data_IF_030458057126
#
_entry.id   IF_030458057126
#
_cell.length_a   1.000
_cell.length_b   1.000
_cell.length_c   1.000
_cell.angle_alpha   90.00
_cell.angle_beta   90.00
_cell.angle_gamma   90.00
#
_symmetry.space_group_name_H-M   'P 1'
#
loop_
_entity.id
_entity.type
_entity.pdbx_description
1 polymer ?
#
# COMPACT_ATOMS: atom_id res chain seq x y z
N UNK A 1 82.56 -49.22 -9.45
CA UNK A 1 82.13 -47.65 -9.31
C UNK A 1 81.21 -47.27 -10.20
N UNK A 2 79.97 -47.50 -10.43
CA UNK A 2 78.95 -46.30 -11.53
C UNK A 2 77.60 -45.31 -10.51
N UNK A 3 77.96 -44.16 -10.84
CA UNK A 3 77.00 -43.07 -10.26
C UNK A 3 75.76 -43.38 -11.08
N UNK A 4 75.00 -43.97 -9.81
CA UNK A 4 73.57 -43.59 -10.48
C UNK A 4 72.94 -42.25 -10.11
N UNK A 5 72.70 -41.54 -11.28
CA UNK A 5 72.08 -40.34 -11.13
C UNK A 5 70.42 -40.27 -11.07
N UNK A 6 70.29 -40.10 -9.72
CA UNK A 6 68.53 -39.66 -9.58
C UNK A 6 68.61 -38.67 -10.12
N UNK A 7 67.05 -38.77 -10.96
CA UNK A 7 66.37 -37.61 -12.13
C UNK A 7 65.03 -37.14 -10.88
N UNK A 8 64.84 -36.24 -10.27
CA UNK A 8 63.72 -36.13 -9.79
C UNK A 8 62.89 -35.49 -10.05
N UNK A 9 62.05 -35.95 -10.63
CA UNK A 9 60.95 -35.29 -11.37
C UNK A 9 60.07 -34.79 -10.53
N UNK A 10 60.26 -32.92 -10.74
CA UNK A 10 59.33 -31.81 -9.72
C UNK A 10 58.05 -31.82 -10.52
N UNK A 11 57.32 -32.47 -10.36
CA UNK A 11 55.85 -32.31 -10.88
C UNK A 11 54.87 -31.22 -10.10
N UNK A 12 55.16 -30.26 -10.49
CA UNK A 12 54.36 -29.42 -10.28
C UNK A 12 52.99 -28.75 -10.65
N UNK A 13 52.28 -29.35 -9.47
CA UNK A 13 50.64 -28.83 -9.54
C UNK A 13 50.31 -27.55 -9.10
N UNK A 14 49.59 -27.13 -10.46
CA UNK A 14 49.15 -26.36 -10.40
C UNK A 14 47.67 -26.13 -9.36
N UNK A 15 47.64 -26.00 -8.41
CA UNK A 15 46.56 -25.77 -7.97
C UNK A 15 45.34 -24.23 -8.55
N UNK A 16 44.45 -24.65 -9.43
CA UNK A 16 43.99 -23.72 -9.65
C UNK A 16 43.02 -23.43 -8.22
N UNK A 17 42.89 -22.29 -8.41
CA UNK A 17 42.31 -22.30 -7.07
C UNK A 17 41.59 -21.69 -8.56
N UNK A 18 40.41 -22.16 -8.22
CA UNK A 18 38.65 -21.55 -8.36
C UNK A 18 38.60 -20.17 -7.37
N UNK A 19 38.39 -19.41 -7.45
CA UNK A 19 38.23 -18.05 -7.19
C UNK A 19 36.66 -18.24 -7.19
N UNK A 20 35.63 -19.06 -6.62
CA UNK A 20 34.86 -18.68 -6.44
C UNK A 20 34.30 -17.29 -5.38
N UNK A 21 34.69 -16.08 -6.87
CA UNK A 21 34.25 -15.36 -6.47
C UNK A 21 33.01 -15.07 -5.80
N UNK A 22 32.67 -15.28 -4.77
CA UNK A 22 31.81 -14.97 -3.96
C UNK A 22 31.14 -13.10 -4.67
N UNK A 23 30.31 -13.43 -5.32
CA UNK A 23 29.58 -12.08 -5.55
C UNK A 23 29.08 -11.60 -4.17
N UNK A 24 30.01 -10.60 -3.10
CA UNK A 24 29.61 -10.21 -2.35
C UNK A 24 28.12 -9.09 -2.97
N UNK A 25 27.09 -9.14 -2.20
CA UNK A 25 25.85 -8.35 -2.60
C UNK A 25 26.26 -6.72 -3.48
N UNK A 26 26.52 -7.21 -4.64
CA UNK A 26 26.27 -5.98 -6.04
C UNK A 26 25.78 -5.47 -5.09
N UNK A 27 26.21 -4.01 -4.91
CA UNK A 27 25.42 -2.48 -4.25
C UNK A 27 24.35 -2.43 -5.14
N UNK A 28 23.30 -2.60 -4.49
CA UNK A 28 21.68 -2.14 -5.15
C UNK A 28 21.00 -1.11 -4.21
N UNK A 29 20.82 0.13 -5.46
CA UNK A 29 20.52 1.37 -4.95
C UNK A 29 19.31 1.31 -3.93
N UNK A 30 18.94 2.39 -3.33
CA UNK A 30 17.83 3.11 -3.32
C UNK A 30 16.96 3.05 -4.11
N UNK A 31 15.59 2.40 -4.33
CA UNK A 31 14.52 2.60 -5.26
C UNK A 31 14.64 4.13 -5.17
N UNK A 32 14.17 4.68 -6.63
CA UNK A 32 13.22 6.14 -6.34
C UNK A 32 11.92 6.44 -7.34
N UNK A 33 11.49 7.63 -7.17
CA UNK A 33 10.03 7.73 -7.87
C UNK A 33 8.90 8.04 -6.11
N UNK A 34 7.89 8.35 -6.69
CA UNK A 34 6.42 8.60 -5.28
C UNK A 34 6.17 7.32 -5.55
N UNK A 35 5.19 7.43 -4.48
CA UNK A 35 4.41 6.31 -3.74
C UNK A 35 3.27 6.28 -5.29
N UNK A 36 2.93 4.65 -5.08
CA UNK A 36 2.03 4.15 -5.89
C UNK A 36 2.00 4.56 -7.55
N UNK A 37 3.62 4.61 -8.13
CA UNK A 37 3.80 5.15 -9.38
C UNK A 37 4.44 3.92 -10.29
N UNK A 38 4.00 3.99 -11.19
CA UNK A 38 4.43 2.55 -11.91
C UNK A 38 5.02 2.85 -13.60
N UNK A 39 6.31 2.41 -13.74
CA UNK A 39 7.14 2.88 -15.03
C UNK A 39 6.46 1.49 -15.99
N UNK A 40 5.95 2.07 -16.91
CA UNK A 40 5.96 1.20 -18.00
C UNK A 40 7.20 0.97 -19.22
N UNK A 41 7.52 -0.28 -19.06
CA UNK A 41 8.85 -0.06 -20.11
C UNK A 41 8.22 -0.81 -21.67
N UNK A 42 8.00 -0.74 -22.40
CA UNK A 42 7.02 -0.91 -24.27
C UNK A 42 7.82 -0.48 -25.55
N UNK A 43 8.04 -0.96 -26.46
CA UNK A 43 7.68 0.22 -27.72
C UNK A 43 6.98 1.15 -27.77
N UNK A 44 6.96 2.36 -28.20
CA UNK A 44 5.53 3.21 -28.49
C UNK A 44 3.90 3.14 -29.41
N UNK A 45 4.82 2.19 -30.46
CA UNK A 45 3.49 1.36 -31.28
C UNK A 45 2.65 0.63 -30.34
N UNK A 46 3.28 -0.20 -29.16
CA UNK A 46 2.79 -1.00 -28.41
C UNK A 46 2.05 -0.28 -27.14
N UNK A 47 2.50 0.81 -26.67
CA UNK A 47 1.84 1.82 -25.72
C UNK A 47 0.61 2.41 -26.72
N UNK A 48 0.48 3.06 -27.82
CA UNK A 48 -0.23 3.33 -28.76
C UNK A 48 -1.25 2.20 -29.23
N UNK A 49 -1.31 0.85 -28.60
CA UNK A 49 -2.42 -0.23 -29.44
C UNK A 49 -2.88 -0.88 -27.96
N UNK A 50 -3.50 -1.92 -28.36
CA UNK A 50 -4.34 -2.40 -27.62
C UNK A 50 -3.55 -3.12 -26.41
N UNK A 51 -2.83 -3.57 -26.00
CA UNK A 51 -1.49 -3.94 -25.11
C UNK A 51 -1.28 -3.07 -24.24
N UNK A 52 -1.14 -1.35 -24.81
CA UNK A 52 -1.14 -0.42 -24.20
C UNK A 52 -2.49 -0.07 -23.27
N UNK A 53 -3.65 -0.23 -23.78
CA UNK A 53 -4.80 0.23 -23.51
C UNK A 53 -5.18 -1.48 -22.10
N UNK A 54 -5.01 -2.40 -22.36
CA UNK A 54 -4.98 -3.63 -21.39
C UNK A 54 -4.06 -3.27 -20.12
N UNK A 55 -2.71 -2.56 -20.64
CA UNK A 55 -1.82 -2.10 -19.42
C UNK A 55 -2.52 -0.80 -18.38
N UNK A 56 -3.10 -0.13 -19.48
CA UNK A 56 -3.93 1.14 -18.03
C UNK A 56 -5.18 0.75 -17.83
N UNK A 57 -5.92 -0.51 -18.44
CA UNK A 57 -7.10 -0.51 -17.72
C UNK A 57 -6.82 -1.68 -16.03
N UNK A 58 -5.84 -2.11 -16.40
CA UNK A 58 -5.54 -3.00 -15.76
C UNK A 58 -4.67 -2.57 -14.10
N UNK A 59 -4.09 -1.62 -14.11
CA UNK A 59 -2.96 -1.09 -13.84
C UNK A 59 -3.78 0.28 -12.66
N UNK A 60 -4.52 1.05 -13.88
CA UNK A 60 -5.35 2.27 -13.38
C UNK A 60 -6.86 1.96 -12.85
N UNK A 61 -7.33 0.83 -12.59
CA UNK A 61 -8.71 0.77 -11.46
C UNK A 61 -8.61 1.76 -11.07
N UNK A 62 -9.99 1.54 -10.39
CA UNK A 62 -10.38 3.03 -9.33
C UNK A 62 -9.85 2.87 -8.13
N UNK A 63 -9.79 3.58 -7.03
CA UNK A 63 -9.13 3.12 -5.81
C UNK A 63 -10.61 3.92 -5.32
N UNK A 64 -11.07 2.58 -4.58
CA UNK A 64 -12.21 2.40 -4.09
C UNK A 64 -12.30 3.35 -2.45
N UNK A 65 -13.90 4.11 -2.71
CA UNK A 65 -13.95 4.79 -1.47
C UNK A 65 -13.68 6.24 -1.89
N UNK A 66 -13.58 6.63 -3.18
CA UNK A 66 -13.07 8.17 -3.18
C UNK A 66 -14.30 8.57 -3.57
N UNK A 67 -14.31 10.08 -3.52
CA UNK A 67 -16.06 10.96 -4.42
C UNK A 67 -15.69 11.51 -5.51
N UNK A 68 -14.16 11.24 -5.91
CA UNK A 68 -13.87 11.08 -7.15
C UNK A 68 -13.40 9.82 -7.90
N UNK A 69 -13.32 9.59 -9.38
CA UNK A 69 -12.76 8.49 -9.34
C UNK A 69 -11.16 9.04 -9.67
N UNK A 70 -10.36 8.06 -9.08
CA UNK A 70 -8.60 8.22 -8.98
C UNK A 70 -7.89 6.93 -9.69
N UNK A 71 -7.24 6.75 -10.30
CA UNK A 71 -6.62 5.67 -10.66
C UNK A 71 -5.92 5.10 -8.94
N UNK A 72 -5.81 3.82 -9.36
CA UNK A 72 -4.95 3.18 -8.06
C UNK A 72 -3.38 3.45 -8.52
N UNK A 73 -2.73 3.26 -9.14
CA UNK A 73 -1.72 3.85 -9.41
C UNK A 73 -1.47 4.95 -11.25
N UNK A 74 0.01 5.39 -10.65
CA UNK A 74 -0.19 6.49 -11.66
C UNK A 74 1.06 5.99 -12.70
N UNK A 75 0.57 5.68 -13.68
CA UNK A 75 1.44 5.31 -15.06
C UNK A 75 2.81 6.11 -15.72
N UNK A 76 3.93 5.66 -16.03
CA UNK A 76 5.49 6.62 -16.27
C UNK A 76 5.18 5.35 -17.68
N UNK A 77 4.93 6.03 -18.83
CA UNK A 77 5.81 5.66 -20.14
C UNK A 77 7.45 5.77 -20.09
N UNK A 78 7.97 4.31 -20.42
CA UNK A 78 9.37 4.93 -21.32
C UNK A 78 9.71 3.80 -22.38
N UNK A 79 10.22 4.59 -23.27
CA UNK A 79 10.82 3.79 -24.46
C UNK A 79 11.97 2.60 -23.89
N UNK A 80 12.11 1.38 -24.46
CA UNK A 80 13.06 0.76 -24.06
C UNK A 80 14.51 1.09 -24.00
N UNK A 81 14.23 2.07 -25.31
CA UNK A 81 16.29 2.65 -25.61
C UNK A 81 16.32 3.41 -24.66
N UNK A 82 15.42 4.13 -23.77
CA UNK A 82 15.98 5.00 -22.26
C UNK A 82 15.74 4.21 -20.93
N UNK A 83 15.38 2.81 -21.29
CA UNK A 83 15.31 2.31 -19.74
C UNK A 83 17.06 1.50 -19.46
N UNK A 84 17.91 2.67 -18.77
CA UNK A 84 19.21 2.32 -19.03
C UNK A 84 19.63 3.29 -17.18
N UNK A 85 20.71 3.18 -16.81
CA UNK A 85 20.83 3.52 -15.61
C UNK A 85 19.99 4.20 -14.39
N UNK A 86 20.02 5.19 -14.13
CA UNK A 86 18.49 5.93 -13.33
C UNK A 86 17.24 5.37 -13.33
N UNK A 87 17.09 5.31 -14.83
CA UNK A 87 15.63 5.35 -15.07
C UNK A 87 15.49 3.22 -15.02
N UNK A 88 16.29 2.52 -14.56
CA UNK A 88 15.73 1.37 -13.97
C UNK A 88 15.90 1.25 -12.55
N UNK A 89 15.97 2.52 -11.88
CA UNK A 89 15.95 2.68 -10.62
C UNK A 89 14.51 2.78 -10.13
N UNK A 90 13.70 2.90 -10.59
CA UNK A 90 12.22 2.97 -10.44
C UNK A 90 11.46 1.90 -9.44
N UNK A 91 10.99 2.10 -8.74
CA UNK A 91 10.55 1.02 -7.18
C UNK A 91 9.38 0.42 -8.01
N UNK A 92 8.73 0.45 -9.14
CA UNK A 92 7.68 -0.83 -9.51
C UNK A 92 7.71 -0.25 -11.48
N UNK A 93 8.20 -1.36 -11.75
CA UNK A 93 8.71 -1.36 -13.47
C UNK A 93 7.74 -2.30 -14.33
N UNK A 94 7.30 -2.59 -15.06
CA UNK A 94 6.58 -3.52 -16.01
C UNK A 94 7.08 -3.45 -17.16
N UNK A 95 8.27 -4.54 -17.89
CA UNK A 95 9.04 -4.30 -18.43
C UNK A 95 8.08 -5.30 -19.44
N UNK A 96 8.20 -4.74 -21.24
CA UNK A 96 7.76 -5.66 -21.72
C UNK A 96 8.72 -5.76 -23.07
N UNK A 97 9.35 -7.22 -23.61
CA UNK A 97 10.39 -7.42 -24.52
C UNK A 97 10.03 -8.76 -25.18
N UNK A 98 10.34 -8.25 -26.67
CA UNK A 98 10.29 -9.39 -27.73
C UNK A 98 11.64 -10.47 -27.39
N UNK A 99 10.72 -11.71 -27.27
CA UNK A 99 11.66 -12.98 -26.55
C UNK A 99 10.75 -13.79 -27.71
N UNK A 100 11.79 -15.18 -27.62
CA UNK A 100 11.17 -16.00 -28.05
C UNK A 100 10.43 -16.92 -27.79
N UNK A 101 10.42 -17.01 -26.25
CA UNK A 101 9.70 -17.84 -25.11
C UNK A 101 9.16 -16.57 -24.17
N UNK A 102 7.87 -16.95 -24.46
CA UNK A 102 6.31 -16.37 -23.96
C UNK A 102 6.26 -16.75 -22.20
N UNK A 103 6.62 -15.48 -21.29
CA UNK A 103 6.66 -15.59 -20.13
C UNK A 103 6.00 -14.45 -19.36
N UNK A 104 5.37 -14.63 -18.14
CA UNK A 104 5.46 -13.98 -17.03
C UNK A 104 6.57 -14.03 -15.79
N UNK A 105 7.24 -13.03 -15.39
CA UNK A 105 7.88 -13.50 -14.49
C UNK A 105 7.87 -11.78 -13.16
N UNK A 106 8.19 -11.91 -12.18
CA UNK A 106 8.51 -11.22 -11.31
C UNK A 106 10.05 -11.94 -10.51
N UNK A 107 10.77 -10.19 -10.15
CA UNK A 107 11.75 -10.02 -9.41
C UNK A 107 11.45 -8.92 -8.71
N UNK A 108 12.26 -9.33 -7.58
CA UNK A 108 12.41 -8.46 -6.39
C UNK A 108 13.91 -7.69 -6.27
N UNK A 109 13.86 -6.42 -6.37
CA UNK A 109 15.65 -5.99 -6.16
C UNK A 109 16.58 -6.06 -7.22
N UNK A 110 16.06 -6.20 -8.39
CA UNK A 110 16.71 -6.17 -9.49
C UNK A 110 17.54 -5.05 -10.06
N UNK A 111 17.49 -4.26 -10.01
CA UNK A 111 18.37 -2.50 -10.12
C UNK A 111 18.72 -2.12 -9.25
N UNK A 112 17.31 -1.90 -7.91
CA UNK A 112 16.89 -0.68 -7.12
C UNK A 112 15.92 -1.60 -5.81
N UNK A 113 16.47 -0.99 -4.74
CA UNK A 113 15.43 -1.74 -3.17
C UNK A 113 14.83 -0.40 -2.79
N UNK A 114 13.35 -0.80 -2.30
CA UNK A 114 12.98 -1.66 -2.71
C UNK A 114 12.29 -2.09 -3.77
N UNK A 115 12.60 -2.80 -4.95
CA UNK A 115 11.65 -2.99 -6.61
C UNK A 115 11.47 -4.31 -6.97
N UNK A 116 9.75 -3.49 -7.30
CA UNK A 116 9.27 -4.92 -8.45
C UNK A 116 9.43 -4.76 -9.89
N UNK A 117 9.57 -5.38 -10.40
CA UNK A 117 9.87 -5.49 -11.83
C UNK A 117 9.36 -7.10 -12.38
N UNK A 118 8.52 -6.79 -12.80
CA UNK A 118 7.17 -7.50 -13.97
C UNK A 118 8.04 -7.28 -15.15
N UNK A 119 8.54 -8.90 -16.16
CA UNK A 119 9.06 -8.81 -17.67
C UNK A 119 8.31 -9.52 -17.49
N UNK A 120 7.30 -9.23 -19.20
CA UNK A 120 7.02 -9.67 -19.88
C UNK A 120 7.30 -10.29 -21.18
N UNK A 121 7.46 -11.35 -21.73
CA UNK A 121 8.51 -11.59 -22.87
C UNK A 121 7.13 -12.63 -23.55
N UNK A 122 7.28 -12.18 -24.82
CA UNK A 122 6.80 -12.78 -26.11
C UNK A 122 7.37 -12.42 -27.55
N UNK A 123 6.79 -13.13 -28.78
CA UNK A 123 7.05 -12.65 -30.20
C UNK A 123 6.64 -11.55 -30.70
N UNK A 124 5.27 -11.81 -30.27
CA UNK A 124 4.76 -10.34 -30.50
C UNK A 124 3.58 -9.79 -29.66
N UNK A 125 3.13 -8.52 -29.73
CA UNK A 125 2.38 -7.84 -28.68
C UNK A 125 1.32 -8.81 -28.13
N UNK A 126 0.17 -9.52 -29.01
CA UNK A 126 -1.02 -10.25 -28.79
C UNK A 126 -0.51 -11.24 -27.43
N UNK A 127 0.70 -12.21 -28.12
CA UNK A 127 1.17 -12.65 -27.35
C UNK A 127 1.63 -12.43 -25.91
N UNK A 128 2.50 -11.27 -25.46
CA UNK A 128 2.47 -10.61 -24.44
C UNK A 128 1.07 -10.00 -23.83
N UNK A 129 0.17 -9.43 -24.33
CA UNK A 129 -0.67 -8.91 -23.72
C UNK A 129 -1.73 -9.84 -23.08
N UNK A 130 -1.45 -11.19 -23.39
CA UNK A 130 -2.30 -12.58 -23.01
C UNK A 130 -1.75 -13.14 -21.54
N UNK A 131 -0.20 -12.91 -21.82
CA UNK A 131 0.76 -13.39 -20.47
C UNK A 131 0.46 -12.60 -19.29
N UNK A 132 0.30 -10.63 -19.73
CA UNK A 132 0.25 -9.95 -19.16
C UNK A 132 -1.10 -9.87 -18.26
N UNK A 133 -2.76 -10.13 -18.89
CA UNK A 133 -4.04 -10.34 -18.16
C UNK A 133 -3.79 -11.34 -17.41
N UNK A 134 -3.71 -12.34 -17.85
CA UNK A 134 -3.81 -13.44 -16.69
C UNK A 134 -2.54 -13.42 -15.62
N UNK A 135 -2.04 -12.03 -15.52
CA UNK A 135 -1.27 -12.07 -13.91
C UNK A 135 -1.15 -10.50 -13.51
N UNK A 136 -2.34 -9.90 -14.49
CA UNK A 136 -2.67 -8.67 -14.25
C UNK A 136 -2.88 -8.07 -12.43
N UNK A 137 -3.58 -9.59 -12.14
CA UNK A 137 -4.61 -9.14 -10.47
C UNK A 137 -3.31 -9.45 -9.72
N UNK A 138 -2.48 -10.26 -9.87
CA UNK A 138 -1.49 -10.58 -8.76
C UNK A 138 0.01 -9.46 -8.86
N UNK A 139 0.32 -9.45 -10.27
CA UNK A 139 0.65 -7.84 -9.96
C UNK A 139 0.46 -6.55 -9.64
N UNK A 140 -0.72 -6.60 -9.77
CA UNK A 140 -1.06 -5.44 -9.09
C UNK A 140 -1.57 -5.16 -7.41
N UNK A 141 -1.93 -6.67 -6.84
CA UNK A 141 -1.69 -6.58 -5.49
C UNK A 141 0.01 -7.12 -4.81
N UNK A 142 0.90 -7.39 -5.79
CA UNK A 142 1.97 -7.25 -5.38
C UNK A 142 2.78 -5.61 -5.26
N UNK A 143 2.79 -5.46 -5.97
CA UNK A 143 2.69 -3.61 -6.55
C UNK A 143 2.29 -2.68 -5.17
N UNK A 144 0.91 -3.15 -4.99
CA UNK A 144 0.26 -2.23 -3.69
C UNK A 144 0.94 -2.82 -2.44
N UNK A 145 1.35 -4.11 -2.14
CA UNK A 145 1.76 -4.60 -0.97
C UNK A 145 3.31 -3.68 -0.59
N UNK A 146 3.67 -4.01 -1.91
CA UNK A 146 5.39 -3.22 -2.29
C UNK A 146 5.13 -2.27 -1.71
N UNK A 147 4.17 -0.83 -2.16
CA UNK A 147 4.17 0.67 -1.91
C UNK A 147 3.59 0.67 -0.77
N UNK A 148 2.70 -0.23 -0.03
CA UNK A 148 2.30 -0.22 1.34
C UNK A 148 3.68 -0.34 2.54
N UNK A 149 4.81 -1.36 2.07
CA UNK A 149 5.79 -1.29 2.90
C UNK A 149 6.51 -0.04 3.09
N UNK A 150 6.61 0.58 1.81
CA UNK A 150 7.63 1.43 1.36
C UNK A 150 6.80 2.43 2.53
N UNK A 151 5.92 2.72 2.46
CA UNK A 151 4.94 3.92 2.75
C UNK A 151 5.11 3.91 4.25
N UNK A 152 5.06 2.63 5.14
CA UNK A 152 5.64 2.04 6.20
C UNK A 152 6.53 2.49 6.70
N UNK A 153 7.90 2.36 5.77
CA UNK A 153 8.92 2.43 6.10
C UNK A 153 9.32 3.93 6.45
N UNK A 154 8.72 4.51 5.57
CA UNK A 154 8.65 6.10 5.52
C UNK A 154 8.05 6.55 6.41
N UNK A 155 7.03 6.16 6.75
CA UNK A 155 6.26 6.46 8.64
C UNK A 155 7.31 6.19 9.83
N UNK A 156 7.76 5.14 9.54
CA UNK A 156 8.81 4.58 10.55
C UNK A 156 9.87 5.47 10.79
N UNK A 157 10.37 6.44 9.80
CA UNK A 157 11.66 7.60 10.09
C UNK A 157 11.24 8.93 11.31
N UNK A 158 9.86 8.87 11.54
CA UNK A 158 9.53 9.88 12.54
C UNK A 158 7.95 9.12 13.25
N UNK A 159 7.82 8.47 13.80
CA UNK A 159 7.14 7.22 14.93
C UNK A 159 6.39 8.23 15.55
N UNK A 160 5.39 7.94 16.11
CA UNK A 160 4.55 8.59 17.35
C UNK A 160 5.26 8.12 18.48
N UNK A 161 5.64 8.81 19.59
CA UNK A 161 5.92 8.61 21.08
C UNK A 161 5.11 8.28 22.06
N UNK A 162 3.80 8.83 21.59
CA UNK A 162 2.74 8.94 22.40
C UNK A 162 2.18 6.95 22.23
N UNK A 163 1.92 6.99 23.70
CA UNK A 163 1.16 5.75 24.06
C UNK A 163 -0.31 5.92 24.68
N UNK A 164 -1.30 6.61 23.95
CA UNK A 164 -2.87 6.88 24.41
C UNK A 164 -3.35 5.49 23.64
N UNK A 165 -3.37 5.39 22.95
CA UNK A 165 -3.84 4.24 22.52
C UNK A 165 -3.80 2.69 22.95
N UNK A 166 -2.33 2.79 23.32
CA UNK A 166 -1.61 1.33 24.32
C UNK A 166 -2.36 1.56 25.69
N UNK A 167 -2.20 2.34 26.47
CA UNK A 167 -2.81 2.93 27.76
C UNK A 167 -4.82 2.87 27.53
N UNK A 168 -5.53 3.40 26.33
CA UNK A 168 -6.72 3.44 26.22
C UNK A 168 -7.54 1.96 25.98
N UNK A 169 -7.10 1.09 24.90
CA UNK A 169 -7.25 0.12 23.87
C UNK A 169 -6.97 -0.93 23.98
N UNK A 170 -5.33 -1.35 24.77
CA UNK A 170 -4.68 -2.27 24.38
C UNK A 170 -4.22 -2.45 23.10
N UNK A 171 -4.32 -1.59 21.90
CA UNK A 171 -3.57 -1.29 20.75
C UNK A 171 -2.83 -1.22 20.25
N UNK A 172 -1.77 -1.13 19.40
CA UNK A 172 -0.51 -0.77 19.07
C UNK A 172 -0.96 -0.16 16.85
N UNK A 173 -0.93 1.14 16.78
CA UNK A 173 -0.79 1.48 15.48
C UNK A 173 0.09 3.00 15.26
N UNK A 174 1.11 2.82 14.17
CA UNK A 174 2.07 2.98 13.90
C UNK A 174 1.84 4.27 12.71
N UNK A 175 1.58 5.66 13.26
CA UNK A 175 1.42 6.49 12.76
C UNK A 175 2.51 7.63 13.09
N UNK A 176 2.68 8.73 11.93
CA UNK A 176 3.86 9.92 12.18
C UNK A 176 3.89 10.27 13.27
N UNK A 177 4.66 11.21 13.89
CA UNK A 177 4.70 12.06 15.38
C UNK A 177 3.80 13.67 14.60
N UNK A 178 3.86 13.63 13.52
CA UNK A 178 2.78 14.78 12.79
C UNK A 178 1.27 15.09 13.42
N UNK A 179 0.82 13.11 13.82
CA UNK A 179 -0.76 13.21 14.12
C UNK A 179 -0.77 13.51 15.46
N UNK A 180 -1.41 14.82 15.49
CA UNK A 180 -1.12 14.44 17.47
C UNK A 180 -2.85 14.58 17.89
N UNK A 181 -3.16 13.74 19.11
CA UNK A 181 -4.15 13.85 19.49
C UNK A 181 -5.15 15.00 20.20
N UNK A 182 -6.05 15.40 19.41
CA UNK A 182 -7.08 16.50 19.53
C UNK A 182 -8.14 16.19 20.12
N UNK A 183 -8.62 14.91 21.03
CA UNK A 183 -9.67 14.41 21.50
C UNK A 183 -9.25 12.59 21.97
N UNK A 184 -9.38 12.81 23.72
CA UNK A 184 -9.09 11.36 24.32
C UNK A 184 -10.43 11.44 25.74
N UNK A 185 -10.98 10.57 25.60
CA UNK A 185 -12.19 9.69 26.25
C UNK A 185 -11.79 8.46 26.26
N UNK A 186 -12.81 7.95 27.74
CA UNK A 186 -13.04 6.56 27.95
C UNK A 186 -12.96 5.50 27.20
N UNK A 187 -13.85 6.06 25.88
CA UNK A 187 -14.09 5.27 24.85
C UNK A 187 -13.67 5.76 23.53
N UNK A 188 -13.41 6.71 22.91
CA UNK A 188 -12.95 7.23 21.83
C UNK A 188 -11.78 8.38 21.95
N UNK A 189 -10.73 7.79 21.15
CA UNK A 189 -9.77 8.67 20.94
C UNK A 189 -9.90 9.64 19.52
N UNK A 190 -9.47 10.87 19.23
CA UNK A 190 -9.41 11.27 17.84
C UNK A 190 -7.80 11.88 17.66
N UNK A 191 -6.95 11.93 16.77
CA UNK A 191 -5.97 12.12 16.59
C UNK A 191 -6.13 12.37 15.19
N UNK A 192 -5.53 13.25 14.84
CA UNK A 192 -5.72 14.72 13.62
C UNK A 192 -3.51 15.06 13.21
N UNK A 193 -3.83 14.96 11.90
CA UNK A 193 -2.41 15.84 11.35
C UNK A 193 -3.39 16.84 10.08
N UNK A 194 -2.50 18.01 10.47
CA UNK A 194 -2.51 19.18 9.60
C UNK A 194 -2.22 18.55 8.08
N UNK A 195 -2.44 19.21 7.30
CA UNK A 195 -1.87 19.35 5.82
C UNK A 195 -2.36 20.58 5.22
N UNK A 196 -1.53 20.83 3.81
CA UNK A 196 -1.83 22.36 3.49
C UNK A 196 -3.18 22.91 3.74
N UNK A 197 -4.23 22.33 3.02
CA UNK A 197 -5.29 22.31 2.84
C UNK A 197 -6.37 21.62 3.65
N UNK A 198 -6.52 21.43 4.59
CA UNK A 198 -7.29 20.36 5.06
C UNK A 198 -6.55 19.58 6.36
N UNK A 199 -7.36 18.22 6.59
CA UNK A 199 -6.59 17.49 7.68
C UNK A 199 -6.52 15.68 7.10
N UNK A 200 -5.80 15.14 7.97
CA UNK A 200 -6.26 13.32 7.87
C UNK A 200 -6.11 13.36 9.26
N UNK A 201 -7.23 12.37 9.36
CA UNK A 201 -8.28 12.22 11.03
C UNK A 201 -7.75 10.66 10.95
N UNK A 202 -7.75 10.21 12.59
CA UNK A 202 -7.57 8.91 12.91
C UNK A 202 -8.74 9.03 13.93
N UNK A 203 -9.57 8.43 14.04
CA UNK A 203 -10.66 7.85 15.60
C UNK A 203 -10.16 6.37 15.87
N UNK A 204 -10.65 6.02 16.74
CA UNK A 204 -10.40 4.89 17.64
C UNK A 204 -11.66 4.86 18.78
N UNK A 205 -12.63 3.66 18.83
CA UNK A 205 -13.65 3.31 19.46
C UNK A 205 -14.05 2.01 19.87
N UNK A 206 -14.18 2.13 20.78
CA UNK A 206 -14.82 0.53 21.19
C UNK A 206 -16.35 0.28 21.40
N UNK A 207 -16.91 -0.73 21.09
CA UNK A 207 -18.87 -0.90 21.24
C UNK A 207 -18.33 -2.21 21.67
N UNK A 208 -19.55 -2.28 22.12
CA UNK A 208 -20.40 -4.11 22.82
C UNK A 208 -20.02 -5.01 21.82
N UNK A 209 -19.74 -5.98 22.66
CA UNK A 209 -19.53 -7.51 21.65
C UNK A 209 -20.91 -7.71 20.25
N UNK A 210 -22.16 -7.47 21.00
CA UNK A 210 -23.00 -7.80 20.33
C UNK A 210 -23.54 -6.41 19.15
N UNK A 211 -23.17 -5.39 19.77
CA UNK A 211 -23.62 -4.32 18.11
C UNK A 211 -23.38 -4.60 17.08
N UNK A 212 -22.64 -5.58 16.24
CA UNK A 212 -22.36 -5.92 14.90
C UNK A 212 -23.18 -7.09 15.08
N UNK A 213 -23.98 -7.90 15.42
CA UNK A 213 -24.63 -8.75 15.49
C UNK A 213 -25.34 -9.24 14.57
N UNK A 214 -26.18 -8.04 13.90
CA UNK A 214 -27.22 -8.30 12.35
C UNK A 214 -26.57 -7.78 11.25
N UNK A 215 -27.44 -7.40 10.39
CA UNK A 215 -26.77 -6.66 9.23
C UNK A 215 -26.07 -5.66 9.50
N UNK A 216 -24.07 -5.88 9.27
CA UNK A 216 -23.31 -5.33 9.55
C UNK A 216 -23.23 -4.05 8.60
N UNK A 217 -23.79 -4.03 7.81
CA UNK A 217 -23.36 -3.12 6.62
C UNK A 217 -24.21 -1.67 6.90
N UNK A 218 -25.56 -2.48 7.30
CA UNK A 218 -26.39 -0.68 7.77
C UNK A 218 -25.94 -0.23 9.13
N UNK A 219 -25.62 -1.65 10.13
CA UNK A 219 -25.26 -1.27 11.81
C UNK A 219 -24.10 -0.57 11.84
N UNK A 220 -22.82 -0.69 10.68
CA UNK A 220 -21.56 -0.13 11.07
C UNK A 220 -21.56 1.31 10.91
N UNK A 221 -22.83 1.94 9.83
CA UNK A 221 -23.21 3.39 9.39
C UNK A 221 -23.92 3.82 10.46
N UNK A 222 -24.65 3.29 10.95
CA UNK A 222 -25.91 3.89 11.91
C UNK A 222 -24.45 3.90 13.32
N UNK A 223 -23.89 3.63 13.72
CA UNK A 223 -23.19 3.73 14.63
C UNK A 223 -22.14 4.46 14.23
N UNK A 224 -21.50 4.47 12.89
CA UNK A 224 -20.59 5.80 12.90
C UNK A 224 -21.38 7.56 12.76
N UNK A 225 -22.90 7.45 12.10
CA UNK A 225 -22.93 8.49 12.40
C UNK A 225 -23.37 9.10 13.47
N UNK A 226 -23.20 8.04 14.56
CA UNK A 226 -24.12 8.34 16.30
C UNK A 226 -22.93 8.82 16.93
N UNK A 227 -21.63 8.20 16.25
CA UNK A 227 -20.11 8.29 16.79
C UNK A 227 -19.57 9.54 16.57
N UNK A 228 -20.12 10.11 15.06
CA UNK A 228 -19.86 11.21 14.97
C UNK A 228 -20.75 12.67 14.68
N UNK A 229 -21.56 12.41 15.21
CA UNK A 229 -22.60 13.26 15.99
C UNK A 229 -22.20 13.84 17.51
N UNK A 230 -21.78 12.77 18.54
CA UNK A 230 -21.24 12.86 19.58
C UNK A 230 -19.58 13.40 19.85
N UNK A 231 -18.76 13.08 18.67
CA UNK A 231 -17.46 13.22 18.91
C UNK A 231 -16.71 14.10 18.30
N UNK A 232 -17.35 14.04 16.69
CA UNK A 232 -16.97 14.79 15.34
C UNK A 232 -17.51 16.07 14.94
N UNK A 233 -17.83 17.08 16.19
CA UNK A 233 -18.24 18.29 15.37
C UNK A 233 -17.92 18.79 14.34
N UNK A 234 -18.53 19.47 13.62
CA UNK A 234 -18.23 20.34 12.12
C UNK A 234 -17.98 21.90 12.65
N UNK A 235 -17.61 22.38 11.70
CA UNK A 235 -17.50 23.92 12.32
C UNK A 235 -18.46 24.58 12.69
N UNK A 236 -19.87 24.85 12.29
CA UNK A 236 -20.72 25.50 12.63
C UNK A 236 -21.76 24.90 13.77
N UNK A 237 -22.27 25.80 14.31
CA UNK A 237 -22.80 25.26 15.32
C UNK A 237 -24.07 24.18 15.50
N UNK A 238 -24.03 23.13 15.71
CA UNK A 238 -24.96 21.79 15.65
C UNK A 238 -23.98 20.95 14.43
N UNK A 239 -23.37 21.33 13.69
CA UNK A 239 -22.91 20.65 13.09
C UNK A 239 -22.06 19.27 13.13
N UNK A 240 -22.17 18.47 12.50
CA UNK A 240 -21.73 17.12 13.07
C UNK A 240 -21.11 16.47 11.75
N UNK A 241 -20.27 14.98 11.79
CA UNK A 241 -19.59 14.27 11.11
C UNK A 241 -21.04 13.23 11.00
N UNK A 242 -20.80 12.68 9.59
CA UNK A 242 -22.01 11.77 9.34
C UNK A 242 -21.69 11.08 7.67
N UNK A 243 -22.17 10.02 7.57
CA UNK A 243 -22.17 9.25 6.37
C UNK A 243 -22.80 9.84 5.22
N UNK A 244 -21.92 9.89 3.83
CA UNK A 244 -22.88 10.65 3.02
C UNK A 244 -23.69 9.10 2.48
N UNK A 245 -24.73 9.38 2.26
CA UNK A 245 -25.73 8.20 1.76
C UNK A 245 -26.13 8.36 0.60
N UNK A 246 -25.61 9.22 0.04
CA UNK A 246 -25.65 9.13 -1.82
C UNK A 246 -24.40 8.00 -2.12
N UNK A 247 -23.51 8.28 -1.68
CA UNK A 247 -22.36 7.57 -2.04
C UNK A 247 -22.53 5.90 -1.65
N UNK A 248 -22.60 4.80 -2.21
CA UNK A 248 -22.62 3.66 -1.87
C UNK A 248 -21.47 2.85 -1.48
N UNK A 249 -21.35 2.98 -0.06
CA UNK A 249 -19.85 2.38 0.35
C UNK A 249 -19.63 0.80 0.11
N UNK A 250 -18.50 0.74 -0.61
CA UNK A 250 -17.81 -0.57 -0.06
C UNK A 250 -18.08 -1.89 0.80
N UNK A 251 -18.32 -2.73 1.11
CA UNK A 251 -17.88 -3.93 2.05
C UNK A 251 -17.28 -4.78 2.35
N UNK A 252 -16.31 -5.26 2.83
CA UNK A 252 -15.71 -6.71 3.04
C UNK A 252 -15.67 -6.90 4.53
N UNK A 253 -15.66 -8.22 4.58
CA UNK A 253 -14.64 -9.35 5.47
C UNK A 253 -13.48 -9.54 5.37
N UNK A 254 -12.34 -9.04 6.20
CA UNK A 254 -11.07 -9.65 6.30
C UNK A 254 -10.52 -10.08 7.30
N UNK A 255 -9.14 -9.92 7.17
CA UNK A 255 -8.46 -9.96 8.78
C UNK A 255 -7.68 -8.84 9.15
N UNK A 256 -7.23 -8.46 10.10
CA UNK A 256 -6.25 -7.70 10.59
C UNK A 256 -5.92 -7.99 12.01
N UNK A 257 -4.27 -8.24 12.14
CA UNK A 257 -3.52 -9.04 13.06
C UNK A 257 -4.40 -10.58 13.28
N UNK A 258 -4.70 -11.26 12.53
CA UNK A 258 -5.27 -12.91 12.72
C UNK A 258 -6.74 -12.60 13.25
N UNK A 259 -7.03 -11.26 13.30
CA UNK A 259 -8.96 -11.10 13.61
C UNK A 259 -9.68 -10.75 12.79
N UNK A 260 -10.94 -11.60 12.46
CA UNK A 260 -11.89 -11.18 11.84
C UNK A 260 -12.61 -9.91 11.96
N UNK A 261 -12.56 -8.97 11.20
CA UNK A 261 -12.30 -7.91 10.56
C UNK A 261 -13.19 -7.38 9.45
N UNK A 262 -14.16 -6.24 9.63
CA UNK A 262 -15.05 -6.00 8.60
C UNK A 262 -14.15 -4.09 7.99
N UNK A 263 -14.00 -4.35 6.91
CA UNK A 263 -13.82 -3.28 6.52
C UNK A 263 -14.45 -2.61 5.85
N UNK A 264 -15.23 -1.71 5.51
CA UNK A 264 -15.91 -0.18 5.01
C UNK A 264 -15.15 0.92 4.19
N UNK A 265 -15.11 0.88 3.02
CA UNK A 265 -14.76 2.44 2.63
C UNK A 265 -16.11 2.79 1.94
N UNK A 266 -16.27 4.39 1.73
CA UNK A 266 -16.90 5.58 1.37
C UNK A 266 -16.81 6.57 1.84
N UNK A 267 -17.41 7.83 1.80
CA UNK A 267 -17.66 8.90 1.91
C UNK A 267 -18.31 9.38 3.14
N UNK A 268 -17.76 10.46 3.86
CA UNK A 268 -18.40 11.65 4.72
C UNK A 268 -18.87 12.77 4.54
N UNK A 269 -19.47 13.39 5.27
CA UNK A 269 -20.21 14.70 5.17
C UNK A 269 -20.32 15.07 6.29
N UNK A 270 -20.53 16.32 6.36
CA UNK A 270 -20.66 17.26 7.75
C UNK A 270 -22.30 17.61 7.57
N UNK A 271 -23.19 17.11 8.20
CA UNK A 271 -24.76 17.30 8.20
C UNK A 271 -24.69 19.15 8.90
N UNK A 272 -25.42 19.64 8.43
CA UNK A 272 -25.35 21.33 8.07
C UNK A 272 -24.33 21.78 7.59
N UNK A 273 -23.32 21.35 6.74
CA UNK A 273 -22.15 22.47 6.48
C UNK A 273 -21.43 21.67 5.61
N UNK A 274 -20.71 22.49 4.16
CA UNK A 274 -20.64 21.97 3.23
C UNK A 274 -18.90 21.06 3.49
N UNK A 275 -18.63 20.37 4.05
CA UNK A 275 -17.26 19.42 4.05
C UNK A 275 -18.06 18.03 3.88
N UNK A 276 -17.07 17.57 3.16
CA UNK A 276 -16.85 16.12 2.78
C UNK A 276 -15.81 15.65 2.52
N UNK A 277 -15.74 14.35 2.39
CA UNK A 277 -14.29 13.28 1.95
C UNK A 277 -14.37 12.07 2.20
N UNK A 278 -13.68 11.17 1.79
CA UNK A 278 -13.40 9.79 1.92
C UNK A 278 -12.98 9.32 3.25
N UNK A 279 -13.44 8.01 3.67
CA UNK A 279 -13.43 7.19 4.49
C UNK A 279 -12.79 6.06 4.35
N UNK A 280 -11.90 5.73 5.22
CA UNK A 280 -11.45 4.12 5.58
C UNK A 280 -12.15 3.37 7.06
N UNK A 281 -12.66 2.32 6.79
CA UNK A 281 -13.16 1.82 8.56
C UNK A 281 -13.02 0.68 8.37
N UNK A 282 -12.27 0.13 9.70
CA UNK A 282 -11.92 -1.37 10.29
C UNK A 282 -12.45 -1.40 11.59
N UNK A 283 -13.67 -2.05 11.44
CA UNK A 283 -14.20 -3.27 12.82
C UNK A 283 -13.67 -4.70 13.08
N UNK A 284 -12.79 -4.48 14.20
CA UNK A 284 -12.28 -5.87 14.41
C UNK A 284 -12.61 -6.15 15.82
N UNK A 285 -12.74 -7.67 15.78
CA UNK A 285 -13.21 -8.43 16.93
C UNK A 285 -12.32 -9.07 17.63
N UNK A 286 -12.26 -7.92 18.95
CA UNK A 286 -11.59 -8.75 20.15
C UNK A 286 -12.24 -9.25 21.17
N UNK A 287 -12.05 -11.04 20.14
CA UNK A 287 -13.23 -11.68 21.41
C UNK A 287 -12.47 -12.14 22.56
N UNK A 288 -11.05 -11.60 23.21
CA UNK A 288 -10.41 -11.78 24.69
C UNK A 288 -11.25 -10.71 25.75
N UNK A 289 -11.31 -8.95 24.92
CA UNK A 289 -11.89 -8.51 25.89
C UNK A 289 -13.91 -8.10 25.27
N UNK A 290 -13.84 -9.40 24.59
CA UNK A 290 -15.47 -9.62 24.07
C UNK A 290 -16.35 -8.43 23.89
N UNK A 291 -15.53 -7.44 23.07
CA UNK A 291 -15.56 -6.15 22.20
C UNK A 291 -15.26 -5.69 20.70
N UNK A 292 -15.71 -5.06 19.85
CA UNK A 292 -15.54 -4.48 18.95
C UNK A 292 -14.73 -3.38 19.00
N UNK A 293 -12.71 -3.21 18.04
CA UNK A 293 -12.26 -2.26 18.63
C UNK A 293 -12.41 -1.30 17.31
N UNK A 294 -12.79 -0.64 16.65
CA UNK A 294 -13.12 0.40 15.19
C UNK A 294 -11.77 1.37 15.11
N UNK A 295 -11.46 1.15 14.14
CA UNK A 295 -10.36 2.13 13.72
C UNK A 295 -10.27 2.73 12.25
N UNK A 296 -10.87 3.85 12.19
CA UNK A 296 -11.12 5.12 11.17
C UNK A 296 -10.12 5.97 10.69
N UNK A 297 -9.99 5.95 9.48
CA UNK A 297 -9.61 6.96 8.80
C UNK A 297 -10.21 7.65 8.21
N UNK A 298 -9.84 8.96 8.02
CA UNK A 298 -10.48 9.70 7.10
C UNK A 298 -10.02 11.32 6.96
N UNK A 299 -10.57 11.73 5.66
CA UNK A 299 -9.45 12.89 4.83
C UNK A 299 -10.93 14.10 4.37
N UNK A 300 -10.09 15.09 5.00
CA UNK A 300 -10.69 16.47 4.77
C UNK A 300 -9.48 16.92 3.58
N UNK A 301 -9.79 17.30 2.67
CA UNK A 301 -8.73 17.67 1.42
C UNK A 301 -9.58 18.27 0.47
N UNK A 302 -9.57 19.47 0.65
CA UNK A 302 -10.74 20.39 -0.99
C UNK A 302 -9.99 20.38 -1.65
N UNK A 303 -9.93 20.85 -2.90
CA UNK A 303 -9.38 20.63 -4.16
C UNK A 303 -8.17 20.05 -4.13
N UNK A 304 -7.90 18.61 -3.64
CA UNK A 304 -7.04 17.72 -4.02
C UNK A 304 -6.90 16.53 -4.00
N UNK A 305 -6.73 15.75 -4.68
CA UNK A 305 -6.18 14.33 -4.96
C UNK A 305 -6.48 13.51 -3.21
N UNK A 306 -7.41 12.72 -3.02
CA UNK A 306 -7.64 11.91 -2.05
C UNK A 306 -6.90 10.50 -2.04
N UNK A 307 -6.56 9.82 -3.15
CA UNK A 307 -5.57 8.87 -3.34
C UNK A 307 -4.79 8.88 -2.75
N UNK A 308 -3.48 9.67 -1.93
CA UNK A 308 -2.72 9.53 -1.69
C UNK A 308 -2.84 9.46 0.02
N UNK A 309 -3.89 10.35 0.54
CA UNK A 309 -3.92 10.87 1.33
C UNK A 309 -4.30 9.62 2.28
N UNK A 310 -5.76 8.87 1.41
CA UNK A 310 -6.42 7.57 2.00
C UNK A 310 -5.35 6.48 1.82
N UNK A 311 -4.60 6.35 0.78
CA UNK A 311 -3.22 5.45 0.91
C UNK A 311 -2.61 5.55 2.05
N UNK A 312 -1.92 6.66 2.68
CA UNK A 312 -1.43 6.80 3.84
C UNK A 312 -2.60 6.92 5.24
N UNK A 313 -3.61 6.64 5.13
CA UNK A 313 -4.35 6.65 6.04
C UNK A 313 -4.93 4.93 6.29
N UNK A 314 -4.78 4.20 5.25
CA UNK A 314 -5.03 2.81 4.84
C UNK A 314 -3.65 1.92 5.64
N UNK A 315 -2.78 2.78 4.78
CA UNK A 315 -1.65 2.27 5.15
C UNK A 315 -1.06 1.81 6.73
N UNK A 316 -1.68 3.39 7.55
CA UNK A 316 -1.54 3.27 9.38
C UNK A 316 -2.48 2.27 9.68
N UNK A 317 -3.74 2.67 9.22
CA UNK A 317 -4.56 1.47 10.17
C UNK A 317 -4.07 0.11 9.80
N UNK A 318 -3.75 -0.30 8.80
CA UNK A 318 -3.43 -2.05 8.60
C UNK A 318 -2.23 -1.99 9.66
N UNK A 319 -1.41 -1.44 10.05
CA UNK A 319 -0.50 -1.31 11.26
C UNK A 319 -0.80 -1.71 12.25
N UNK A 320 -1.96 -1.44 12.88
CA UNK A 320 -2.93 -2.40 13.75
C UNK A 320 -2.23 -3.88 14.51
N UNK A 321 -1.90 -3.67 15.46
CA UNK A 321 -1.83 -4.84 16.35
C UNK A 321 -2.62 -5.09 17.88
N UNK A 322 -3.22 -5.86 18.39
CA UNK A 322 -3.70 -5.84 19.71
C UNK A 322 -2.47 -6.60 20.69
N UNK A 323 -2.52 -5.54 21.53
CA UNK A 323 -1.32 -5.87 22.88
C UNK A 323 -1.44 -6.55 23.44
N UNK A 324 -1.00 -7.97 24.17
CA UNK A 324 -1.45 -8.90 25.32
C UNK A 324 -1.51 -8.64 26.73
#
# INVERSE_FOLDING_TARGET
>A
MKKILALTLYTIVFLSCKNEVNRKDAYVPESSGNLNHVTVVMPEKDWNSNLGNTVRDALQQVYEGLPIDEPQFSLNYLNPKTFTGFARQGRNVVWFQKDSTARFQLAQNQFARPQILASITGEDAEIQQFFFQENASLLRQTIAENERKEKMRRISKSITTEKTLENRFGIKINYPSAYETVKDTTNFVWIQKPIRKGHLNLIVYTLNEKALEGKFSKQILDIRDSIGKLHVPGRLKGSYFITERAFRPYFYQTELDEKKTYLTKGTWEVANDFMAGPYVNYAIRDSLSKRWIVIEGFAFAPSASKREHMFELNTILTSFRRLN
#
